data_IF_264203150965
#
_entry.id   IF_264203150965
#
_cell.length_a   1.000
_cell.length_b   1.000
_cell.length_c   1.000
_cell.angle_alpha   90.00
_cell.angle_beta   90.00
_cell.angle_gamma   90.00
#
_symmetry.space_group_name_H-M   'P 1'
#
loop_
_entity.id
_entity.type
_entity.pdbx_description
1 polymer ?
#
# COMPACT_ATOMS: atom_id res chain seq x y z
N UNK A 1 21.75 -20.60 -1.87
CA UNK A 1 21.63 -18.88 -1.97
C UNK A 1 20.11 -18.21 -2.39
N UNK A 2 19.13 -19.17 -2.37
CA UNK A 2 17.73 -19.19 -2.83
C UNK A 2 16.38 -18.69 -1.89
N UNK A 3 16.90 -18.60 -0.55
CA UNK A 3 15.73 -18.44 0.46
C UNK A 3 15.54 -16.67 1.64
N UNK A 4 15.87 -15.92 0.94
CA UNK A 4 16.00 -14.50 1.55
C UNK A 4 14.86 -13.61 0.73
N UNK A 5 13.99 -14.14 -0.16
CA UNK A 5 13.97 -13.01 -0.96
C UNK A 5 12.11 -13.23 -0.82
N UNK A 6 11.43 -14.13 0.57
CA UNK A 6 10.13 -14.40 0.15
C UNK A 6 9.36 -13.52 1.83
N UNK A 7 9.90 -12.70 2.31
CA UNK A 7 9.52 -12.14 3.62
C UNK A 7 9.73 -10.54 3.75
N UNK A 8 9.70 -9.88 2.36
CA UNK A 8 9.96 -8.61 2.66
C UNK A 8 8.67 -7.81 2.85
N UNK A 9 8.34 -7.21 4.13
CA UNK A 9 7.19 -5.98 3.67
C UNK A 9 7.22 -5.04 3.10
N UNK A 10 6.09 -4.68 2.93
CA UNK A 10 5.85 -3.67 1.35
C UNK A 10 6.43 -2.36 1.99
N UNK A 11 7.56 -2.41 2.69
CA UNK A 11 8.45 -1.20 3.29
C UNK A 11 9.57 -1.38 2.45
N UNK A 12 10.36 -2.95 2.73
CA UNK A 12 11.74 -2.99 2.97
C UNK A 12 12.10 -3.01 1.04
N UNK A 13 11.35 -2.41 0.32
CA UNK A 13 11.75 -2.47 -1.35
C UNK A 13 13.08 -1.48 -1.21
N UNK A 14 13.05 -0.69 -0.65
CA UNK A 14 14.13 0.34 -0.60
C UNK A 14 15.52 0.16 -0.11
N UNK A 15 15.45 -0.93 0.67
CA UNK A 15 17.11 -1.11 0.94
C UNK A 15 17.73 -1.81 0.13
N UNK A 16 17.38 -3.20 -1.31
CA UNK A 16 18.06 -3.78 -1.73
C UNK A 16 18.78 -3.04 -3.17
N UNK A 17 18.94 -2.11 -3.54
CA UNK A 17 19.54 -1.32 -4.48
C UNK A 17 20.97 -1.29 -4.23
N UNK A 18 21.65 -1.60 -3.49
CA UNK A 18 23.24 -1.56 -3.59
C UNK A 18 24.16 -2.94 -3.76
N UNK A 19 24.10 -2.93 -5.49
CA UNK A 19 24.75 -3.75 -5.97
C UNK A 19 24.41 -5.11 -6.52
N UNK A 20 24.05 -5.01 -7.72
CA UNK A 20 24.01 -6.06 -8.55
C UNK A 20 24.20 -5.56 -10.10
N UNK A 21 25.77 -5.32 -10.35
CA UNK A 21 25.86 -5.79 -11.93
C UNK A 21 24.92 -6.34 -13.12
N UNK A 22 24.53 -5.54 -13.88
CA UNK A 22 24.37 -6.74 -15.25
C UNK A 22 23.77 -7.72 -15.45
N UNK A 23 23.01 -7.88 -15.49
CA UNK A 23 22.20 -8.68 -16.66
C UNK A 23 21.00 -7.60 -17.59
N UNK A 24 21.59 -7.45 -18.99
CA UNK A 24 20.75 -7.14 -19.92
C UNK A 24 19.91 -8.27 -20.39
N UNK A 25 18.38 -8.13 -19.41
CA UNK A 25 17.63 -9.18 -20.35
C UNK A 25 16.51 -8.29 -21.33
N UNK A 26 16.43 -8.75 -22.30
CA UNK A 26 15.62 -7.73 -23.63
C UNK A 26 14.04 -8.31 -22.89
N UNK A 27 13.62 -7.68 -22.18
CA UNK A 27 12.01 -7.97 -22.53
C UNK A 27 11.34 -7.39 -23.69
N UNK A 28 10.51 -8.04 -23.74
CA UNK A 28 10.03 -7.60 -25.82
C UNK A 28 8.82 -6.77 -25.21
N UNK A 29 9.27 -5.73 -25.76
CA UNK A 29 8.35 -4.78 -25.67
C UNK A 29 6.52 -5.06 -25.73
N UNK A 30 5.79 -5.17 -24.85
CA UNK A 30 4.20 -5.22 -24.97
C UNK A 30 3.93 -3.72 -24.84
N UNK A 31 3.45 -3.27 -25.72
CA UNK A 31 2.55 -1.87 -26.01
C UNK A 31 1.85 -1.48 -24.90
N UNK A 32 2.27 -0.03 -24.93
CA UNK A 32 1.68 0.49 -23.64
C UNK A 32 -0.15 0.14 -23.90
N UNK A 33 -0.46 -0.96 -23.31
CA UNK A 33 -2.22 -0.78 -23.59
C UNK A 33 -2.50 0.47 -21.90
N UNK A 34 -2.76 1.38 -22.45
CA UNK A 34 -3.39 2.42 -20.72
C UNK A 34 -4.38 1.48 -20.09
N UNK A 35 -4.21 1.40 -18.46
CA UNK A 35 -4.76 0.72 -17.74
C UNK A 35 -5.97 1.15 -17.92
N UNK A 36 -7.33 0.85 -18.08
CA UNK A 36 -8.35 1.76 -18.11
C UNK A 36 -8.80 2.89 -17.06
N UNK A 37 -8.60 3.82 -18.05
CA UNK A 37 -9.32 5.40 -17.16
C UNK A 37 -10.28 4.95 -16.13
N UNK A 38 -9.41 5.36 -14.74
CA UNK A 38 -10.08 4.82 -13.45
C UNK A 38 -11.71 5.86 -13.89
N UNK A 39 -12.69 5.63 -14.05
CA UNK A 39 -14.34 6.30 -14.05
C UNK A 39 -13.76 6.81 -12.88
N UNK A 40 -14.52 8.31 -13.40
CA UNK A 40 -14.37 9.15 -11.77
C UNK A 40 -14.85 8.48 -10.72
N UNK A 41 -14.27 9.23 -9.40
CA UNK A 41 -15.41 8.84 -8.49
C UNK A 41 -16.52 8.54 -7.99
N UNK A 42 -17.53 7.75 -7.76
CA UNK A 42 -18.77 8.11 -7.45
C UNK A 42 -19.47 9.49 -6.83
N UNK A 43 -19.59 10.22 -7.25
CA UNK A 43 -20.20 11.22 -6.45
C UNK A 43 -21.39 10.71 -5.63
N UNK A 44 -20.76 9.84 -4.29
CA UNK A 44 -21.98 9.32 -3.82
C UNK A 44 -20.86 9.31 -2.35
N UNK A 45 -21.48 10.28 -1.47
CA UNK A 45 -21.20 10.17 0.06
C UNK A 45 -21.79 8.84 0.52
N UNK A 46 -21.54 7.99 0.98
CA UNK A 46 -22.11 6.61 1.53
C UNK A 46 -22.37 7.08 2.91
N UNK A 47 -24.12 6.68 2.98
CA UNK A 47 -24.42 7.42 4.63
C UNK A 47 -23.80 6.70 5.55
N UNK A 48 -24.01 7.53 6.11
CA UNK A 48 -23.15 7.12 7.77
C UNK A 48 -23.64 5.87 8.19
N UNK A 49 -23.09 5.09 8.61
CA UNK A 49 -23.10 3.75 8.67
C UNK A 49 -22.65 4.18 10.35
N UNK A 50 -24.40 3.50 11.16
CA UNK A 50 -24.22 3.86 12.51
C UNK A 50 -23.65 2.65 13.64
N UNK A 51 -23.40 1.92 13.00
CA UNK A 51 -22.34 0.36 13.93
C UNK A 51 -21.76 -0.55 12.78
N UNK A 52 -20.41 -0.92 13.15
CA UNK A 52 -19.85 -1.73 12.75
C UNK A 52 -20.51 -3.18 13.36
N UNK A 53 -20.34 -4.17 12.68
CA UNK A 53 -21.17 -5.60 13.50
C UNK A 53 -20.25 -5.90 14.69
N UNK A 54 -20.13 -6.34 15.72
CA UNK A 54 -19.43 -6.74 16.85
C UNK A 54 -18.75 -7.51 16.36
N UNK A 55 -18.94 -8.99 15.56
CA UNK A 55 -18.60 -9.80 14.95
C UNK A 55 -17.11 -9.69 13.92
N UNK A 56 -17.81 -8.55 12.87
CA UNK A 56 -16.77 -8.09 12.35
C UNK A 56 -16.02 -7.26 12.92
N UNK A 57 -15.56 -6.86 14.05
CA UNK A 57 -15.14 -5.90 14.86
C UNK A 57 -13.99 -6.99 15.34
N UNK A 58 -14.58 -8.40 15.98
CA UNK A 58 -14.00 -8.61 16.89
C UNK A 58 -13.03 -9.68 15.60
N UNK A 59 -13.26 -9.61 14.19
CA UNK A 59 -12.02 -10.44 13.27
C UNK A 59 -11.31 -9.44 13.19
N UNK A 60 -11.56 -8.11 12.90
CA UNK A 60 -10.48 -7.03 12.72
C UNK A 60 -9.51 -7.18 13.65
N UNK A 61 -10.35 -7.22 15.04
CA UNK A 61 -9.02 -6.63 16.06
C UNK A 61 -8.03 -7.95 16.15
N UNK A 62 -8.64 -9.38 15.61
CA UNK A 62 -7.62 -10.83 15.82
C UNK A 62 -6.86 -10.85 14.68
N UNK A 63 -7.33 -9.67 13.56
CA UNK A 63 -6.18 -9.95 12.11
C UNK A 63 -5.28 -8.61 12.75
N UNK A 64 -5.52 -7.51 13.26
CA UNK A 64 -4.79 -6.58 13.45
C UNK A 64 -3.56 -7.05 14.47
N UNK A 65 -3.72 -7.83 15.18
CA UNK A 65 -2.54 -8.75 15.88
C UNK A 65 -1.35 -8.80 15.22
N UNK A 66 -1.62 -9.23 14.06
CA UNK A 66 -0.73 -9.07 12.79
C UNK A 66 0.28 -8.06 12.33
N UNK A 67 -0.54 -6.92 12.55
CA UNK A 67 -0.17 -5.87 12.52
C UNK A 67 1.44 -5.27 13.29
N UNK A 68 2.11 -4.26 12.95
CA UNK A 68 2.77 -3.72 13.95
C UNK A 68 2.00 -2.28 13.97
N UNK A 69 2.45 -1.58 14.95
CA UNK A 69 2.28 0.05 15.10
C UNK A 69 2.56 1.00 14.32
N UNK A 70 3.52 0.70 13.44
CA UNK A 70 4.05 1.20 12.06
C UNK A 70 3.25 0.92 11.07
N UNK A 71 2.38 -0.28 10.86
CA UNK A 71 1.45 -0.61 10.06
C UNK A 71 1.30 -1.55 8.83
N UNK A 72 3.04 -2.05 9.41
CA UNK A 72 3.78 -3.68 8.58
C UNK A 72 3.25 -4.75 8.92
N UNK A 73 2.39 -5.30 7.78
CA UNK A 73 1.69 -6.96 8.51
C UNK A 73 2.49 -8.14 8.40
N UNK A 74 3.20 -8.37 9.29
CA UNK A 74 4.26 -9.53 10.10
C UNK A 74 3.77 -10.81 9.27
N UNK A 75 2.70 -10.89 9.65
CA UNK A 75 2.14 -12.61 9.24
C UNK A 75 0.75 -12.32 8.42
N UNK A 76 1.10 -12.26 7.16
CA UNK A 76 -0.35 -11.51 6.23
C UNK A 76 -1.01 -12.99 5.96
N UNK A 77 -0.34 -14.39 6.16
CA UNK A 77 -1.21 -15.57 5.63
C UNK A 77 -1.99 -15.73 6.68
N UNK A 78 -2.04 -15.41 8.06
CA UNK A 78 -2.80 -15.32 8.84
C UNK A 78 -3.73 -14.84 9.25
N UNK A 79 -3.62 -13.36 8.72
CA UNK A 79 -4.55 -12.26 8.49
C UNK A 79 -5.65 -12.23 7.83
N UNK A 80 -4.97 -12.97 6.17
CA UNK A 80 -6.34 -12.63 5.61
C UNK A 80 -7.27 -13.66 6.02
N UNK A 81 -7.35 -15.36 6.10
CA UNK A 81 -8.50 -15.64 6.66
C UNK A 81 -9.48 -15.13 7.76
N UNK A 82 -9.04 -14.22 8.39
CA UNK A 82 -9.76 -13.40 9.74
C UNK A 82 -10.50 -12.30 8.83
N UNK A 83 -9.53 -11.42 8.08
CA UNK A 83 -10.66 -10.79 7.30
C UNK A 83 -11.59 -11.26 6.06
N UNK A 84 -11.34 -12.33 5.38
CA UNK A 84 -12.16 -13.08 4.48
C UNK A 84 -14.04 -13.51 5.41
N UNK A 85 -13.33 -13.72 6.75
CA UNK A 85 -14.82 -13.84 7.72
C UNK A 85 -15.75 -12.69 7.98
N UNK A 86 -14.71 -11.48 7.93
CA UNK A 86 -14.74 -10.47 7.94
C UNK A 86 -15.72 -9.52 7.38
N UNK A 87 -14.88 -9.92 6.31
CA UNK A 87 -15.73 -9.87 4.60
C UNK A 87 -17.36 -10.49 4.87
N UNK A 88 -17.61 -11.76 5.07
CA UNK A 88 -18.63 -12.41 4.72
C UNK A 88 -19.58 -11.78 5.84
N UNK A 89 -19.11 -11.72 7.03
CA UNK A 89 -20.36 -11.18 8.17
C UNK A 89 -20.72 -9.53 7.65
N UNK A 90 -19.96 -8.43 6.94
CA UNK A 90 -20.28 -7.52 6.38
C UNK A 90 -19.60 -7.14 5.43
N UNK A 91 -20.14 -7.53 3.95
CA UNK A 91 -19.85 -7.38 2.42
C UNK A 91 -19.74 -5.66 2.02
N UNK A 92 -19.93 -4.71 3.08
CA UNK A 92 -19.86 -3.50 2.84
C UNK A 92 -19.39 -2.70 3.90
N UNK A 93 -18.72 -3.15 4.94
CA UNK A 93 -17.49 -2.80 5.45
C UNK A 93 -16.27 -2.66 4.62
N UNK A 94 -15.77 -1.12 4.51
CA UNK A 94 -14.42 -1.03 3.96
C UNK A 94 -13.56 -1.84 4.48
N UNK A 95 -13.25 -1.59 5.80
CA UNK A 95 -11.96 -1.93 6.31
C UNK A 95 -11.10 -3.26 6.67
N UNK A 96 -12.29 -4.56 6.18
CA UNK A 96 -11.42 -5.43 6.10
C UNK A 96 -11.25 -5.56 4.73
N UNK A 97 -11.57 -4.83 3.84
CA UNK A 97 -11.16 -4.68 2.41
C UNK A 97 -9.90 -4.15 2.03
N UNK A 98 -9.81 -3.35 2.97
CA UNK A 98 -8.39 -2.31 2.99
C UNK A 98 -7.30 -3.47 3.67
N UNK A 99 -7.48 -4.21 4.88
CA UNK A 99 -6.30 -4.47 5.47
C UNK A 99 -6.17 -5.84 4.45
N UNK A 100 -7.26 -6.53 4.39
CA UNK A 100 -6.98 -7.86 3.06
C UNK A 100 -5.94 -7.37 2.08
N UNK A 101 -6.35 -6.61 1.20
CA UNK A 101 -5.70 -5.51 0.26
C UNK A 101 -4.04 -5.35 0.46
N UNK A 102 -4.25 -4.75 1.46
CA UNK A 102 -2.32 -4.72 2.12
C UNK A 102 -1.69 -6.15 2.67
N UNK A 103 -1.81 -6.86 3.27
CA UNK A 103 -1.93 -8.18 3.24
C UNK A 103 -1.64 -9.53 2.31
N UNK A 104 -2.47 -9.22 1.41
CA UNK A 104 -2.35 -9.62 -0.03
C UNK A 104 -1.25 -9.34 -0.99
N UNK A 105 -0.88 -7.71 -0.91
CA UNK A 105 -0.19 -6.97 -1.32
C UNK A 105 1.62 -7.39 -0.80
N UNK A 106 1.37 -8.00 0.44
CA UNK A 106 2.94 -8.77 0.97
C UNK A 106 2.80 -9.75 0.61
N UNK A 107 1.93 -10.89 0.13
CA UNK A 107 2.05 -11.80 0.05
C UNK A 107 2.45 -11.97 -1.50
N UNK A 108 2.37 -11.14 -1.94
CA UNK A 108 2.52 -11.07 -3.46
C UNK A 108 1.17 -11.10 -4.65
N UNK A 109 0.14 -10.96 -4.21
CA UNK A 109 -1.72 -11.41 -4.71
C UNK A 109 -1.78 -10.50 -5.14
N UNK A 110 -0.58 -9.29 -6.08
CA UNK A 110 -1.26 -7.76 -6.69
C UNK A 110 -2.27 -7.30 -7.15
N UNK A 111 -3.28 -8.46 -8.18
CA UNK A 111 -4.77 -8.15 -8.75
C UNK A 111 -5.63 -8.39 -7.64
N UNK A 112 -5.46 -9.21 -6.44
CA UNK A 112 -6.38 -9.57 -5.77
C UNK A 112 -6.53 -8.00 -4.87
N UNK A 113 -5.21 -7.99 -4.41
CA UNK A 113 -5.05 -6.84 -3.41
C UNK A 113 -5.45 -5.13 -4.32
N UNK A 114 -5.08 -5.33 -5.47
CA UNK A 114 -6.34 -4.15 -6.49
C UNK A 114 -7.54 -4.35 -6.43
N UNK A 115 -7.74 -5.18 -6.39
CA UNK A 115 -9.54 -5.62 -6.22
C UNK A 115 -9.72 -5.14 -5.05
N UNK A 116 -9.37 -5.64 -3.54
CA UNK A 116 -10.10 -5.33 -2.51
C UNK A 116 -9.70 -3.83 -2.50
N UNK A 117 -8.40 -3.18 -2.61
CA UNK A 117 -8.35 -2.24 -2.06
C UNK A 117 -9.42 -1.07 -3.25
N UNK A 118 -9.27 -1.55 -4.28
CA UNK A 118 -10.70 -0.59 -5.17
C UNK A 118 -11.89 -0.58 -4.91
N UNK A 119 -12.55 -2.36 -4.19
CA UNK A 119 -13.40 -2.03 -3.56
C UNK A 119 -13.83 -1.13 -2.21
N UNK A 120 -12.99 -1.01 -1.13
CA UNK A 120 -12.69 -0.34 -0.80
C UNK A 120 -13.06 0.75 -0.32
N UNK A 121 -11.99 1.58 -1.74
CA UNK A 121 -12.38 2.99 -2.35
C UNK A 121 -13.99 3.05 -2.29
N UNK A 122 -14.29 2.17 -2.93
CA UNK A 122 -15.59 2.50 -3.72
C UNK A 122 -16.85 2.40 -2.85
N UNK A 123 -16.59 1.86 -1.69
CA UNK A 123 -17.19 2.01 -0.18
C UNK A 123 -17.05 3.03 0.83
N UNK A 124 -15.78 3.22 0.99
CA UNK A 124 -15.59 4.35 1.95
C UNK A 124 -14.04 5.16 1.07
N UNK A 125 -13.98 6.54 0.47
CA UNK A 125 -12.94 6.83 -0.53
C UNK A 125 -12.17 7.62 0.78
N UNK A 126 -11.04 7.16 1.01
CA UNK A 126 -10.51 7.94 1.99
C UNK A 126 -8.74 7.38 1.48
N UNK A 127 -8.24 8.68 1.67
CA UNK A 127 -6.89 8.68 1.79
C UNK A 127 -6.13 7.57 1.88
N UNK A 128 -5.89 6.98 2.82
CA UNK A 128 -5.07 5.38 3.15
C UNK A 128 -5.44 4.35 1.85
N UNK A 129 -6.59 4.41 1.40
CA UNK A 129 -6.86 3.50 0.94
C UNK A 129 -6.55 4.11 -0.38
N UNK A 130 -6.58 5.12 -1.24
CA UNK A 130 -5.75 5.34 -2.05
C UNK A 130 -4.31 5.51 -2.30
N UNK A 131 -3.62 5.56 -1.10
CA UNK A 131 -2.62 5.40 -1.11
C UNK A 131 -1.50 3.93 -1.07
N UNK A 132 -2.52 2.99 -0.49
CA UNK A 132 -2.15 1.58 -0.72
C UNK A 132 -2.92 0.95 -1.97
N UNK A 133 -3.40 1.24 -2.93
CA UNK A 133 -3.51 1.14 -3.99
C UNK A 133 -2.57 1.47 -5.16
N UNK A 134 -2.10 3.15 -4.74
CA UNK A 134 -0.94 3.31 -5.07
C UNK A 134 0.78 2.51 -5.20
N UNK A 135 0.87 2.07 -4.12
CA UNK A 135 1.64 1.23 -3.54
C UNK A 135 1.86 0.08 -4.65
N UNK A 136 0.27 -0.20 -4.81
CA UNK A 136 0.10 -1.78 -5.17
C UNK A 136 0.03 -1.18 -7.08
N UNK A 137 -0.05 -0.61 -7.23
CA UNK A 137 0.23 -0.35 -8.69
C UNK A 137 1.76 0.13 -9.11
N UNK A 138 2.12 0.38 -8.29
CA UNK A 138 4.05 0.34 -7.97
C UNK A 138 4.29 -0.87 -8.36
N UNK A 139 3.62 -1.97 -7.38
CA UNK A 139 4.09 -3.14 -7.26
C UNK A 139 3.74 -3.69 -8.44
N UNK A 140 3.23 -2.96 -9.26
CA UNK A 140 2.81 -3.76 -10.95
C UNK A 140 3.41 -3.62 -11.92
N UNK A 141 3.90 -2.08 -11.38
CA UNK A 141 4.96 -1.51 -12.58
C UNK A 141 3.80 -0.78 -13.31
N UNK A 142 2.95 -0.21 -12.53
CA UNK A 142 1.45 0.74 -13.15
C UNK A 142 2.72 2.61 -12.46
N UNK A 143 3.21 3.01 -13.29
CA UNK A 143 3.91 4.38 -12.26
C UNK A 143 2.78 5.51 -12.32
N UNK A 144 2.22 5.51 -13.33
CA UNK A 144 1.47 6.43 -13.50
C UNK A 144 -0.20 6.13 -13.16
N UNK A 145 -0.40 5.13 -12.98
CA UNK A 145 -1.72 4.56 -11.99
C UNK A 145 -1.39 5.07 -10.43
N UNK A 146 -0.26 4.89 -9.96
CA UNK A 146 0.43 5.00 -8.88
C UNK A 146 0.21 6.47 -8.51
N UNK A 147 0.96 7.46 -9.31
CA UNK A 147 0.92 8.33 -9.38
C UNK A 147 -0.44 9.40 -9.03
N UNK A 148 -1.43 8.88 -9.47
CA UNK A 148 -2.89 9.67 -9.77
C UNK A 148 -3.33 8.93 -8.24
N UNK A 149 -2.89 7.99 -8.06
CA UNK A 149 -3.54 7.21 -6.59
C UNK A 149 -2.85 8.66 -5.58
N UNK A 150 -1.98 8.60 -5.56
CA UNK A 150 -1.12 9.53 -4.00
C UNK A 150 -1.62 11.10 -4.61
N UNK A 151 -1.87 11.77 -5.76
CA UNK A 151 -2.26 12.64 -6.44
C UNK A 151 -3.64 13.07 -5.37
N UNK A 152 -4.86 11.83 -5.60
CA UNK A 152 -5.67 12.07 -5.11
C UNK A 152 -5.91 11.60 -3.61
N UNK A 153 -5.01 10.91 -2.94
CA UNK A 153 -4.66 10.54 -1.72
C UNK A 153 -4.55 11.91 -0.93
N UNK A 154 -3.18 12.55 -1.07
CA UNK A 154 -3.06 13.79 -1.07
C UNK A 154 -4.39 14.95 -0.75
N UNK A 155 -5.19 14.73 -1.90
CA UNK A 155 -5.88 15.94 -1.71
C UNK A 155 -7.36 15.51 -0.81
N UNK A 156 -7.50 14.56 -0.35
CA UNK A 156 -8.34 13.84 0.43
C UNK A 156 -8.19 14.37 2.21
N UNK A 157 -6.60 13.79 1.87
CA UNK A 157 -6.19 14.14 3.04
C UNK A 157 -4.44 14.34 3.57
N UNK A 158 -3.99 15.50 2.98
CA UNK A 158 -2.79 15.76 3.08
C UNK A 158 -1.79 15.34 4.26
N UNK A 159 -2.24 15.26 5.59
CA UNK A 159 -1.79 14.56 6.55
C UNK A 159 -1.52 12.82 6.68
N UNK A 160 -2.15 12.05 5.69
CA UNK A 160 -1.75 10.76 5.69
C UNK A 160 -0.36 10.34 5.31
N UNK A 161 0.34 10.32 6.45
CA UNK A 161 2.11 9.55 6.25
C UNK A 161 2.14 8.11 5.27
N UNK A 162 0.99 7.13 5.36
CA UNK A 162 1.39 6.72 4.19
C UNK A 162 1.34 6.93 2.85
N UNK A 163 0.60 8.20 2.45
CA UNK A 163 0.59 8.50 1.13
C UNK A 163 2.36 8.58 0.69
N UNK A 164 2.77 9.58 1.33
CA UNK A 164 4.90 10.17 1.09
C UNK A 164 5.67 8.94 1.32
N UNK A 165 5.40 8.11 2.74
CA UNK A 165 5.70 6.76 2.67
C UNK A 165 5.95 5.79 1.45
N UNK A 166 4.55 5.61 0.79
CA UNK A 166 4.44 4.53 -0.43
C UNK A 166 4.93 5.73 -1.78
N UNK A 167 5.01 6.80 -1.91
CA UNK A 167 5.48 7.65 -2.92
C UNK A 167 7.51 7.39 -2.87
N UNK A 168 7.39 7.42 -1.67
CA UNK A 168 9.11 7.01 -1.61
C UNK A 168 9.49 6.22 -1.91
N UNK A 169 8.74 4.97 -2.00
CA UNK A 169 8.82 3.75 -2.32
C UNK A 169 8.94 3.63 -3.68
N UNK A 170 8.27 4.40 -4.22
CA UNK A 170 8.06 4.70 -6.27
C UNK A 170 9.26 5.85 -6.85
N UNK A 171 9.55 6.76 -6.28
CA UNK A 171 10.41 7.78 -6.14
C UNK A 171 12.32 6.59 -6.11
N UNK A 172 12.50 5.78 -5.18
CA UNK A 172 13.42 4.80 -4.72
C UNK A 172 13.61 4.24 -5.94
N UNK A 173 12.38 3.11 -6.46
CA UNK A 173 12.62 2.86 -7.65
C UNK A 173 12.98 3.11 -9.09
N UNK A 174 12.42 4.47 -9.55
CA UNK A 174 13.35 5.38 -10.41
C UNK A 174 14.31 5.73 -9.86
N UNK A 175 15.15 5.78 -8.99
CA UNK A 175 16.26 6.82 -8.51
C UNK A 175 16.19 7.68 -8.35
N UNK A 176 15.35 7.95 -7.87
CA UNK A 176 14.80 9.68 -7.54
C UNK A 176 15.24 9.95 -6.29
N UNK A 177 16.40 9.56 -5.31
CA UNK A 177 16.80 9.53 -3.86
C UNK A 177 16.24 10.82 -3.45
N UNK A 178 16.44 11.52 -3.64
CA UNK A 178 16.24 13.25 -3.06
C UNK A 178 14.85 13.71 -2.96
N UNK A 179 14.26 13.39 -4.00
CA UNK A 179 12.54 12.95 -3.63
C UNK A 179 11.85 11.88 -2.46
N UNK A 180 12.46 10.96 -2.34
CA UNK A 180 12.13 10.16 -2.08
C UNK A 180 12.26 10.24 -0.27
N UNK A 181 13.66 10.71 0.02
CA UNK A 181 14.29 11.15 1.39
C UNK A 181 13.58 12.54 1.98
N UNK A 182 12.51 13.58 0.57
CA UNK A 182 12.21 14.44 0.99
C UNK A 182 11.10 13.83 1.76
N UNK A 183 9.82 12.84 1.06
CA UNK A 183 9.12 11.85 1.39
C UNK A 183 8.82 11.76 2.96
N UNK A 184 9.91 10.87 3.20
CA UNK A 184 10.47 9.98 4.00
C UNK A 184 10.09 11.04 6.05
N UNK A 185 10.77 12.30 5.16
CA UNK A 185 11.17 13.12 6.17
C UNK A 185 9.59 13.68 6.60
N UNK A 186 8.90 14.47 5.44
CA UNK A 186 7.65 15.20 5.39
C UNK A 186 7.04 13.93 6.40
N UNK A 187 6.89 12.48 5.58
CA UNK A 187 6.08 11.55 6.65
C UNK A 187 6.59 11.26 8.48
N UNK A 188 7.67 11.65 8.54
CA UNK A 188 8.11 11.62 9.72
C UNK A 188 7.71 13.08 10.82
N UNK A 189 7.64 13.97 9.51
CA UNK A 189 7.30 15.04 10.81
C UNK A 189 4.72 15.03 11.05
N UNK A 190 4.83 14.10 10.18
CA UNK A 190 3.25 13.51 10.37
C UNK A 190 3.02 12.49 11.27
N UNK A 191 4.35 11.79 12.22
CA UNK A 191 4.08 10.98 13.31
C UNK A 191 4.54 9.63 12.81
N UNK A 192 5.45 9.51 11.58
CA UNK A 192 5.65 8.33 11.13
C UNK A 192 7.26 7.42 10.35
N UNK A 193 8.01 8.33 11.56
CA UNK A 193 9.49 8.33 11.97
C UNK A 193 10.03 7.10 11.17
N UNK A 194 9.70 5.91 11.60
CA UNK A 194 10.32 4.83 11.38
C UNK A 194 10.98 4.82 9.92
N UNK A 195 10.65 4.50 8.76
CA UNK A 195 10.57 4.76 7.48
C UNK A 195 12.45 5.82 7.49
N UNK A 196 11.89 6.71 7.77
CA UNK A 196 13.26 7.75 7.69
C UNK A 196 14.25 7.37 8.39
N UNK A 197 14.29 7.30 9.86
CA UNK A 197 15.31 7.05 10.96
C UNK A 197 15.84 5.51 10.20
N UNK A 198 15.28 4.74 9.60
CA UNK A 198 15.73 3.34 8.53
C UNK A 198 16.78 3.94 7.89
N UNK A 199 16.32 4.85 6.72
CA UNK A 199 17.11 5.31 5.60
C UNK A 199 17.67 6.04 6.11
N UNK A 200 18.19 6.88 7.13
CA UNK A 200 19.29 7.48 8.05
C UNK A 200 20.38 6.33 7.81
N UNK A 201 19.87 5.91 8.68
CA UNK A 201 20.83 4.57 9.35
C UNK A 201 21.54 3.58 8.15
N UNK A 202 20.80 3.46 6.91
CA UNK A 202 20.92 2.43 6.25
C UNK A 202 21.75 3.70 4.96
N UNK A 203 22.29 5.13 5.36
CA UNK A 203 22.90 5.80 4.86
C UNK A 203 22.41 5.96 3.04
N UNK A 204 21.06 5.78 2.86
CA UNK A 204 20.53 6.02 2.21
C UNK A 204 20.11 7.34 1.94
N UNK A 205 19.46 7.96 2.98
CA UNK A 205 19.02 9.64 3.53
C UNK A 205 20.27 10.08 4.08
N UNK A 206 20.57 11.59 4.16
CA UNK A 206 21.61 12.37 4.33
C UNK A 206 20.65 13.17 5.73
#
# INVERSE_FOLDING_TARGET
MKLLLRSLPCLALAALLSGCSWFSFSIPFFGEEDAPPAKEAPKAEPAPRTSVSPEVRTYIEEAQKYWTESGECLEPARAVPLLDKAIEADPLDPAPYLLRSQALCDLGYLTDAFEDATKAIRLSPVAKAYAIRGLICLKQNHPKGAQRDFEYAEKLNPKEPLIYIHRAAGSFLEGRKGDACDDLEHACTLGSCLPWEKAKNEKVCR
#
